data_IF_590605053303
#
_entry.id   IF_590605053303
#
_cell.length_a   1.000
_cell.length_b   1.000
_cell.length_c   1.000
_cell.angle_alpha   90.00
_cell.angle_beta   90.00
_cell.angle_gamma   90.00
#
_symmetry.space_group_name_H-M   'P 1'
#
loop_
_entity.id
_entity.type
_entity.pdbx_description
1 polymer ?
#
# COMPACT_ATOMS: atom_id res chain seq x y z
N UNK A 1 2.86 3.77 -22.30
CA UNK A 1 1.55 4.19 -22.41
C UNK A 1 0.66 3.17 -22.22
N UNK A 2 0.29 2.12 -23.02
CA UNK A 2 -0.29 1.17 -22.33
C UNK A 2 -0.33 0.81 -20.91
N UNK A 3 0.74 0.47 -20.43
CA UNK A 3 0.76 -0.69 -19.19
C UNK A 3 -0.06 0.92 -18.35
N UNK A 4 1.46 1.93 -18.25
CA UNK A 4 0.41 3.19 -17.84
C UNK A 4 -0.94 3.38 -17.34
N UNK A 5 -1.93 2.77 -18.36
CA UNK A 5 -2.98 3.10 -18.14
C UNK A 5 -3.47 1.79 -17.64
N UNK A 6 -3.86 0.81 -17.83
CA UNK A 6 -3.92 -0.33 -17.33
C UNK A 6 -3.65 -0.62 -16.21
N UNK A 7 -2.80 0.29 -15.49
CA UNK A 7 -2.55 0.29 -14.04
C UNK A 7 -3.62 1.01 -13.75
N UNK A 8 -3.78 2.22 -14.12
CA UNK A 8 -5.02 3.19 -13.97
C UNK A 8 -6.31 2.54 -13.68
N UNK A 9 -6.04 2.07 -14.55
CA UNK A 9 -7.77 1.45 -14.37
C UNK A 9 -7.81 0.24 -13.67
N UNK A 10 -6.84 -0.82 -13.20
CA UNK A 10 -6.41 -1.15 -11.59
C UNK A 10 -6.92 -0.52 -10.66
N UNK A 11 -6.03 0.80 -10.36
CA UNK A 11 -6.09 1.60 -9.29
C UNK A 11 -8.16 2.48 -9.07
N UNK A 12 -7.97 2.79 -10.20
CA UNK A 12 -9.78 2.99 -10.50
C UNK A 12 -11.07 2.25 -9.84
N UNK A 13 -10.43 0.58 -10.06
CA UNK A 13 -11.49 -0.37 -9.61
C UNK A 13 -11.18 -0.82 -8.28
N UNK A 14 -9.70 -0.76 -7.62
CA UNK A 14 -9.36 -1.02 -5.94
C UNK A 14 -10.30 0.25 -5.54
N UNK A 15 -10.20 1.72 -6.12
CA UNK A 15 -11.06 2.46 -5.73
C UNK A 15 -12.42 2.13 -5.32
N UNK A 16 -13.31 1.83 -6.35
CA UNK A 16 -14.61 1.51 -6.36
C UNK A 16 -14.99 0.26 -5.42
N UNK A 17 -13.81 -0.48 -5.79
CA UNK A 17 -14.13 -1.43 -4.84
C UNK A 17 -14.36 -0.80 -3.00
N UNK A 18 -13.27 -0.24 -2.79
CA UNK A 18 -12.96 0.47 -1.51
C UNK A 18 -14.15 0.74 -0.92
N UNK A 19 -14.43 2.07 -1.90
CA UNK A 19 -15.82 2.76 -1.60
C UNK A 19 -16.92 1.97 -1.37
N UNK A 20 -17.23 1.03 -2.36
CA UNK A 20 -18.34 0.36 -2.14
C UNK A 20 -18.24 -0.64 -0.81
N UNK A 21 -17.47 -0.68 -0.39
CA UNK A 21 -17.47 -1.90 0.92
C UNK A 21 -17.80 -1.12 1.96
N UNK A 22 -16.85 0.09 1.98
CA UNK A 22 -17.08 1.40 2.83
C UNK A 22 -18.67 2.04 3.48
N UNK A 23 -19.24 2.29 2.13
CA UNK A 23 -20.39 2.38 2.03
C UNK A 23 -21.61 1.31 2.58
N UNK A 24 -21.18 0.09 2.24
CA UNK A 24 -21.78 -1.10 2.56
C UNK A 24 -21.06 -1.17 4.67
N UNK A 25 -20.16 -0.83 4.72
CA UNK A 25 -19.58 -1.07 6.11
C UNK A 25 -20.85 -0.12 7.34
N UNK A 26 -20.75 1.35 6.46
CA UNK A 26 -21.86 2.69 7.31
C UNK A 26 -22.98 1.27 7.26
N UNK A 27 -23.44 1.70 5.84
CA UNK A 27 -24.97 0.91 6.13
C UNK A 27 -25.01 -0.21 7.33
N UNK A 28 -24.37 -1.27 7.10
CA UNK A 28 -24.83 -2.26 8.02
C UNK A 28 -24.36 -2.35 9.35
N UNK A 29 -23.07 -1.59 9.80
CA UNK A 29 -22.20 -1.64 11.18
C UNK A 29 -22.98 -0.40 12.25
N UNK A 30 -23.19 0.75 11.46
CA UNK A 30 -23.22 1.74 12.21
C UNK A 30 -24.48 1.62 13.23
N UNK A 31 -25.90 1.25 12.65
CA UNK A 31 -26.56 0.67 13.78
C UNK A 31 -26.33 -0.36 14.83
N UNK A 32 -25.29 -1.37 14.63
CA UNK A 32 -25.45 -2.06 15.79
C UNK A 32 -24.08 -2.24 16.07
N UNK A 33 -23.12 -1.23 15.64
CA UNK A 33 -21.67 -1.37 16.23
C UNK A 33 -20.80 -2.45 15.90
N UNK A 34 -20.66 -3.68 15.75
CA UNK A 34 -20.11 -4.88 15.24
C UNK A 34 -21.09 -5.84 14.87
N UNK A 35 -19.91 -6.84 14.64
CA UNK A 35 -20.45 -7.87 13.45
C UNK A 35 -19.08 -9.08 13.85
N UNK A 36 -19.57 -10.11 14.21
CA UNK A 36 -18.38 -11.13 14.32
C UNK A 36 -18.22 -12.26 13.57
N UNK A 37 -17.30 -12.07 12.73
CA UNK A 37 -16.99 -13.03 11.37
C UNK A 37 -16.57 -14.30 11.56
N UNK A 38 -15.08 -14.15 12.32
CA UNK A 38 -14.32 -14.88 13.17
C UNK A 38 -14.79 -15.16 15.11
N UNK A 39 -15.35 -15.87 15.67
CA UNK A 39 -15.40 -15.52 16.99
C UNK A 39 -13.98 -15.81 17.39
N UNK A 40 -13.64 -14.02 18.52
CA UNK A 40 -12.65 -14.12 19.42
C UNK A 40 -11.42 -14.02 18.36
N UNK A 41 -11.49 -14.02 17.13
CA UNK A 41 -10.34 -13.96 16.14
C UNK A 41 -10.66 -12.77 14.78
N UNK A 42 -12.09 -12.25 14.46
CA UNK A 42 -12.14 -11.25 13.56
C UNK A 42 -13.37 -10.93 14.17
N UNK A 43 -13.72 -9.36 14.13
CA UNK A 43 -15.08 -8.75 13.84
C UNK A 43 -15.15 -7.77 12.70
N UNK A 44 -15.75 -7.41 12.46
CA UNK A 44 -16.47 -6.27 11.59
C UNK A 44 -16.96 -4.99 12.87
N UNK A 45 -16.30 -3.94 12.58
CA UNK A 45 -16.64 -2.92 13.78
C UNK A 45 -16.67 -1.51 12.97
N UNK A 46 -17.58 -0.90 12.93
CA UNK A 46 -17.82 0.51 12.68
C UNK A 46 -16.81 1.97 13.23
N UNK A 47 -15.81 2.36 12.94
CA UNK A 47 -14.96 3.27 13.46
C UNK A 47 -14.41 4.30 12.49
N UNK A 48 -14.50 5.19 12.81
CA UNK A 48 -14.33 6.90 12.31
C UNK A 48 -12.52 7.07 13.06
N UNK A 49 -11.68 6.96 11.64
CA UNK A 49 -10.29 6.98 11.98
C UNK A 49 -10.08 8.81 11.37
N UNK A 50 -9.85 9.41 12.12
CA UNK A 50 -9.05 11.01 12.31
C UNK A 50 -7.78 11.31 11.90
N UNK A 51 -7.11 9.84 11.98
CA UNK A 51 -5.38 9.97 11.89
C UNK A 51 -4.84 8.90 11.11
N UNK A 52 -3.77 8.40 11.38
CA UNK A 52 -3.32 7.31 10.63
C UNK A 52 -3.45 5.94 11.15
N UNK A 53 -2.67 5.34 11.19
CA UNK A 53 -2.65 3.96 12.15
C UNK A 53 -2.09 3.93 13.51
N UNK A 54 -2.87 3.87 14.66
CA UNK A 54 -3.04 3.78 16.10
C UNK A 54 -3.27 5.25 16.59
N UNK A 55 -3.88 6.17 15.46
CA UNK A 55 -4.44 7.21 15.75
C UNK A 55 -2.99 8.55 15.76
N UNK A 56 -2.18 8.42 15.20
CA UNK A 56 -1.20 9.18 14.79
C UNK A 56 -1.52 10.29 14.03
N UNK A 57 -0.55 11.54 13.90
CA UNK A 57 -1.83 12.64 13.75
C UNK A 57 -3.14 13.07 13.92
N UNK A 58 -3.88 12.44 14.44
CA UNK A 58 -5.36 12.56 15.11
C UNK A 58 -5.55 13.94 14.70
N UNK A 59 -6.22 14.73 14.23
CA UNK A 59 -7.35 16.14 13.85
C UNK A 59 -6.21 17.07 13.07
N UNK A 60 -5.15 16.15 12.39
CA UNK A 60 -4.60 16.49 11.24
C UNK A 60 -4.46 16.57 9.81
N UNK A 61 -5.97 16.80 9.57
CA UNK A 61 -6.30 16.39 8.47
C UNK A 61 -5.81 16.80 6.97
N UNK A 62 -5.34 18.18 7.26
CA UNK A 62 -4.52 19.16 5.95
C UNK A 62 -2.90 18.22 5.64
N UNK A 63 -2.43 18.12 7.04
CA UNK A 63 -1.39 17.59 6.68
C UNK A 63 -1.40 15.85 5.96
N UNK A 64 -2.03 14.82 6.67
CA UNK A 64 -2.19 13.93 6.03
C UNK A 64 -2.85 13.76 4.71
N UNK A 65 -3.86 14.82 4.29
CA UNK A 65 -3.44 14.95 2.81
C UNK A 65 -2.87 15.15 1.97
N UNK A 66 -1.78 16.34 2.17
CA UNK A 66 -0.89 16.63 1.96
C UNK A 66 0.13 15.72 1.07
N UNK A 67 0.51 15.04 2.27
CA UNK A 67 1.50 14.46 2.22
C UNK A 67 1.23 13.18 1.26
N UNK A 68 -0.01 12.27 1.54
CA UNK A 68 -0.89 11.47 0.90
C UNK A 68 -0.48 11.77 -0.69
N UNK A 69 -1.30 12.86 -1.10
CA UNK A 69 -1.43 13.41 -2.43
C UNK A 69 0.02 13.61 -2.68
N UNK A 70 0.70 13.94 -2.21
CA UNK A 70 2.70 14.33 -2.79
C UNK A 70 2.94 12.70 -2.96
N UNK A 71 2.53 11.65 -2.22
CA UNK A 71 3.25 10.91 -2.22
C UNK A 71 2.49 9.72 -3.59
N UNK A 72 1.11 10.15 -3.55
CA UNK A 72 0.39 9.27 -4.72
C UNK A 72 0.85 10.05 -6.36
N UNK A 73 0.93 10.98 -6.23
CA UNK A 73 1.59 11.97 -7.18
C UNK A 73 2.56 10.86 -7.97
N UNK A 74 3.51 10.71 -6.47
CA UNK A 74 4.92 10.46 -7.19
C UNK A 74 4.90 9.32 -7.72
N UNK A 75 4.00 8.20 -7.14
CA UNK A 75 4.03 6.79 -7.70
C UNK A 75 2.88 7.00 -8.87
N UNK A 76 2.24 7.69 -9.43
CA UNK A 76 1.27 7.99 -10.42
C UNK A 76 2.31 7.97 -11.66
N UNK A 77 3.21 9.18 -11.42
CA UNK A 77 4.08 10.07 -12.38
C UNK A 77 5.12 8.68 -12.29
N UNK A 78 5.75 7.66 -11.64
CA UNK A 78 6.27 6.52 -11.69
C UNK A 78 5.87 5.54 -12.40
N UNK A 79 4.36 5.31 -12.68
CA UNK A 79 3.58 4.31 -13.44
C UNK A 79 3.90 4.45 -15.09
N UNK A 80 3.89 6.27 -15.31
CA UNK A 80 3.90 6.49 -16.54
C UNK A 80 5.49 6.23 -17.35
N UNK A 81 6.51 6.99 -16.49
CA UNK A 81 7.71 7.31 -16.61
C UNK A 81 8.78 6.20 -16.60
N UNK A 82 8.51 5.44 -15.83
CA UNK A 82 9.24 4.14 -15.52
C UNK A 82 9.22 2.83 -16.49
N UNK A 83 9.95 2.13 -16.92
CA UNK A 83 9.75 0.76 -17.52
C UNK A 83 9.87 -0.14 -16.42
N UNK A 84 8.95 -0.55 -15.51
CA UNK A 84 8.58 -1.46 -14.41
C UNK A 84 8.40 -2.93 -14.82
N UNK A 85 9.17 -4.03 -14.35
CA UNK A 85 8.31 -5.01 -14.38
C UNK A 85 7.18 -5.47 -13.71
N UNK A 86 6.45 -6.26 -14.17
CA UNK A 86 4.57 -6.78 -13.31
C UNK A 86 4.77 -6.66 -12.39
N UNK A 87 5.45 -7.35 -11.46
CA UNK A 87 5.84 -7.23 -9.64
C UNK A 87 5.51 -5.72 -9.30
N UNK A 88 6.58 -4.64 -9.76
CA UNK A 88 6.60 -3.29 -8.92
C UNK A 88 5.42 -2.68 -9.48
N UNK A 89 5.20 -2.96 -10.76
CA UNK A 89 3.53 -2.17 -11.05
C UNK A 89 2.85 -2.51 -10.56
N UNK A 90 1.95 -3.88 -10.14
CA UNK A 90 0.96 -4.16 -9.78
C UNK A 90 1.10 -3.78 -8.35
N UNK A 91 2.54 -3.50 -7.22
CA UNK A 91 2.53 -2.70 -6.29
C UNK A 91 2.47 -2.19 -6.30
N UNK A 92 2.51 -0.99 -7.05
CA UNK A 92 2.40 0.48 -7.44
C UNK A 92 0.54 0.92 -7.57
N UNK A 93 0.20 -0.25 -8.65
CA UNK A 93 -1.19 0.00 -8.50
C UNK A 93 -2.38 -0.39 -7.15
N UNK A 94 -1.52 -1.20 -6.53
CA UNK A 94 -1.98 -1.04 -5.55
C UNK A 94 -2.09 -0.36 -4.08
N UNK A 95 -0.76 0.38 -4.31
CA UNK A 95 -0.63 1.74 -3.27
C UNK A 95 -1.39 2.65 -3.51
N UNK A 96 -1.12 3.02 -5.01
CA UNK A 96 -2.67 3.95 -5.76
C UNK A 96 -3.57 4.21 -5.55
N UNK A 97 -4.48 2.26 -5.63
CA UNK A 97 -6.12 2.61 -5.45
C UNK A 97 -5.91 2.48 -3.73
N UNK A 98 -5.15 2.02 -3.20
CA UNK A 98 -5.70 2.00 -1.69
C UNK A 98 -5.55 3.55 -1.22
N UNK A 99 -4.49 4.01 -1.09
CA UNK A 99 -4.04 5.13 -1.18
C UNK A 99 -4.88 6.21 -1.29
N UNK A 100 -5.68 6.05 -2.75
CA UNK A 100 -7.08 7.00 -3.25
C UNK A 100 -7.77 6.55 -1.92
N UNK A 101 -8.16 5.47 -2.08
CA UNK A 101 -9.31 5.35 -1.57
C UNK A 101 -9.65 6.24 0.09
N UNK A 102 -8.72 6.23 0.50
CA UNK A 102 -8.30 6.38 2.12
C UNK A 102 -8.45 7.86 1.77
N UNK A 103 -7.74 8.86 0.60
CA UNK A 103 -7.99 10.02 0.66
C UNK A 103 -9.34 10.50 0.08
N UNK A 104 -10.17 9.91 -0.66
CA UNK A 104 -11.22 10.11 -1.23
C UNK A 104 -12.36 10.25 0.68
N UNK A 105 -12.05 9.85 0.95
CA UNK A 105 -12.77 9.69 2.44
C UNK A 105 -11.89 11.08 3.45
N UNK A 106 -11.05 11.13 3.37
CA UNK A 106 -10.64 12.35 4.35
C UNK A 106 -11.05 13.50 3.45
N UNK A 107 -10.49 13.75 1.98
CA UNK A 107 -11.09 14.90 1.46
C UNK A 107 -12.51 15.29 1.23
N UNK A 108 -13.41 14.62 1.70
CA UNK A 108 -15.19 14.05 1.77
C UNK A 108 -15.20 14.51 2.88
N UNK A 109 -15.02 13.66 3.67
CA UNK A 109 -15.85 13.57 5.39
C UNK A 109 -14.65 13.91 6.30
N UNK A 110 -13.44 14.26 6.17
CA UNK A 110 -12.72 14.39 7.13
C UNK A 110 -11.80 13.09 7.74
N UNK A 111 -12.73 12.21 7.48
CA UNK A 111 -12.26 10.85 8.49
C UNK A 111 -12.27 9.67 7.29
N UNK A 112 -11.42 8.82 8.00
CA UNK A 112 -11.69 7.67 6.99
C UNK A 112 -12.55 6.21 7.92
N UNK A 113 -13.27 5.51 6.95
CA UNK A 113 -14.30 4.39 7.64
C UNK A 113 -13.33 3.27 7.72
N UNK A 114 -13.00 2.82 8.75
CA UNK A 114 -12.16 1.31 8.97
C UNK A 114 -13.48 0.00 9.79
N UNK A 115 -13.14 -0.64 9.28
CA UNK A 115 -14.53 -1.64 10.07
C UNK A 115 -13.59 -3.04 9.84
N UNK A 116 -12.57 -3.21 9.80
CA UNK A 116 -11.79 -4.29 10.23
C UNK A 116 -11.08 -4.83 12.02
N UNK A 117 -11.57 -5.28 12.80
CA UNK A 117 -10.87 -5.62 13.79
C UNK A 117 -10.60 -6.67 14.09
N UNK A 118 -9.21 -6.42 14.48
CA UNK A 118 -8.41 -8.26 15.06
C UNK A 118 -8.18 -8.38 16.54
N UNK A 119 -9.11 -9.50 16.84
CA UNK A 119 -9.09 -9.07 18.31
C UNK A 119 -8.11 -10.28 19.01
N UNK A 120 -7.46 -10.78 18.17
CA UNK A 120 -6.38 -11.54 19.56
C UNK A 120 -4.87 -10.87 19.63
N UNK A 121 -4.94 -9.76 19.04
CA UNK A 121 -3.61 -8.81 19.13
C UNK A 121 -4.72 -7.22 19.44
N UNK A 122 -3.72 -6.58 20.01
CA UNK A 122 -3.76 -5.10 20.60
C UNK A 122 -3.33 -4.41 18.79
N UNK A 123 -4.44 -4.09 18.00
CA UNK A 123 -3.97 -3.56 16.23
C UNK A 123 -5.69 -2.74 16.10
N UNK A 124 -4.70 -1.74 15.66
CA UNK A 124 -5.97 -0.65 14.58
C UNK A 124 -6.95 -1.30 13.99
N UNK A 125 -7.96 -0.83 13.85
CA UNK A 125 -8.96 -1.15 13.18
C UNK A 125 -8.34 -0.56 11.58
N UNK A 126 -8.75 -1.20 10.57
CA UNK A 126 -8.17 -0.76 9.17
C UNK A 126 -9.28 -1.60 8.50
N UNK A 127 -9.07 -0.78 6.93
CA UNK A 127 -9.93 -1.30 6.05
C UNK A 127 -9.63 -2.07 4.61
N UNK A 128 -9.91 -2.23 3.87
CA UNK A 128 -9.65 -2.85 1.90
C UNK A 128 -8.48 -1.66 1.68
N UNK A 129 -8.76 -0.58 1.66
CA UNK A 129 -7.41 0.19 0.99
C UNK A 129 -6.32 0.18 2.03
N UNK A 130 -5.77 -0.06 3.64
CA UNK A 130 -4.94 -0.49 3.97
C UNK A 130 -4.38 -1.66 3.74
N UNK A 131 -5.07 -2.44 3.09
CA UNK A 131 -4.47 -4.11 3.01
C UNK A 131 -3.78 -3.98 1.39
N UNK A 132 -4.77 -2.89 0.41
CA UNK A 132 -4.06 -2.89 -0.61
C UNK A 132 -2.39 -1.87 -0.23
N UNK A 133 -2.60 -0.70 -0.09
CA UNK A 133 -1.37 -0.22 0.61
C UNK A 133 -0.22 -0.81 1.18
N UNK A 134 -0.26 -1.81 2.91
CA UNK A 134 0.45 -2.64 2.66
C UNK A 134 1.05 -3.61 2.15
N UNK A 135 0.15 -4.82 1.34
CA UNK A 135 0.39 -5.38 0.38
C UNK A 135 1.31 -4.81 -1.14
N UNK A 136 1.01 -3.77 -1.43
CA UNK A 136 1.54 -2.91 -2.52
C UNK A 136 2.79 -2.67 -2.07
N UNK A 137 2.95 -1.90 -0.71
CA UNK A 137 4.40 -1.55 -0.13
C UNK A 137 5.63 -2.79 0.41
N UNK A 138 4.71 -3.85 0.96
CA UNK A 138 5.35 -4.88 1.00
C UNK A 138 6.02 -5.70 -0.15
N UNK A 139 5.37 -6.11 -1.24
CA UNK A 139 5.56 -6.24 -2.82
C UNK A 139 7.04 -5.16 -3.03
N UNK A 140 6.96 -4.05 -3.08
CA UNK A 140 7.85 -2.72 -3.33
C UNK A 140 9.24 -3.66 -2.37
N UNK A 141 9.07 -3.45 -0.96
CA UNK A 141 10.22 -3.83 -0.46
C UNK A 141 10.84 -4.99 -0.91
N UNK A 142 10.36 -6.18 -0.91
CA UNK A 142 10.13 -7.83 -1.51
C UNK A 142 11.22 -7.60 -2.83
N UNK A 143 10.60 -6.85 -3.93
CA UNK A 143 10.75 -6.77 -5.00
C UNK A 143 12.77 -5.75 -5.00
N UNK A 144 12.57 -4.58 -4.59
CA UNK A 144 14.10 -3.96 -4.07
C UNK A 144 15.09 -4.44 -3.37
N UNK A 145 15.07 -5.53 -2.22
CA UNK A 145 15.50 -6.30 -1.98
C UNK A 145 16.02 -7.95 -2.60
N UNK A 146 15.17 -8.11 -3.47
CA UNK A 146 15.29 -9.21 -4.43
C UNK A 146 16.52 -8.62 -5.71
N UNK A 147 15.77 -7.29 -6.35
CA UNK A 147 17.22 -6.79 -7.33
C UNK A 147 18.32 -6.51 -7.22
N UNK A 148 18.43 -5.52 -5.70
CA UNK A 148 19.84 -5.45 -4.87
C UNK A 148 20.56 -6.79 -4.74
N UNK A 149 20.02 -7.79 -4.56
CA UNK A 149 20.70 -9.01 -4.22
C UNK A 149 21.01 -9.67 -5.75
N UNK A 150 20.04 -9.78 -6.23
CA UNK A 150 20.86 -10.23 -7.52
C UNK A 150 22.13 -9.30 -8.96
N UNK A 151 21.96 -7.96 -8.43
CA UNK A 151 22.93 -7.26 -8.95
C UNK A 151 24.34 -7.03 -8.04
N UNK A 152 23.97 -7.05 -7.01
CA UNK A 152 25.34 -7.89 -5.96
C UNK A 152 26.56 -8.87 -6.13
N UNK A 153 25.35 -10.25 -6.35
CA UNK A 153 25.54 -11.04 -6.92
C UNK A 153 26.24 -10.81 -8.50
N UNK A 154 25.78 -10.78 -8.86
CA UNK A 154 26.30 -10.43 -10.56
C UNK A 154 27.94 -9.84 -10.75
N UNK A 155 27.77 -8.67 -9.62
CA UNK A 155 28.89 -7.51 -9.81
C UNK A 155 30.18 -8.54 -9.03
N UNK A 156 29.85 -9.50 -7.80
CA UNK A 156 30.64 -10.45 -7.45
C UNK A 156 31.22 -11.36 -8.35
N UNK A 157 30.42 -11.99 -9.85
CA UNK A 157 30.68 -13.43 -10.54
C UNK A 157 31.09 -12.31 -11.49
N UNK A 158 30.65 -10.87 -11.98
CA UNK A 158 31.97 -10.39 -13.10
C UNK A 158 33.29 -9.27 -12.80
N UNK A 159 33.73 -9.84 -11.42
CA UNK A 159 35.05 -9.66 -11.15
C UNK A 159 35.61 -10.75 -11.11
N UNK A 160 36.10 -11.44 -12.38
CA UNK A 160 37.20 -12.03 -12.12
C UNK A 160 38.63 -11.86 -11.80
N UNK A 161 39.35 -12.93 -10.72
CA UNK A 161 40.70 -13.02 -10.63
C UNK A 161 41.44 -12.16 -11.37
N UNK A 162 41.69 -10.52 -10.75
CA UNK A 162 42.62 -9.41 -10.72
C UNK A 162 43.77 -9.59 -9.97
N UNK A 163 43.98 -11.17 -9.31
CA UNK A 163 45.03 -11.68 -8.50
C UNK A 163 46.10 -12.65 -8.72
N UNK A 164 45.53 -13.45 -9.88
CA UNK A 164 46.35 -14.50 -10.29
C UNK A 164 47.50 -13.88 -10.96
N UNK A 165 47.47 -12.98 -11.91
CA UNK A 165 48.07 -12.47 -12.82
C UNK A 165 49.53 -11.69 -12.15
N UNK A 166 49.81 -11.46 -11.02
CA UNK A 166 50.63 -10.97 -9.85
C UNK A 166 51.89 -11.77 -9.63
N UNK A 167 51.69 -12.97 -9.84
CA UNK A 167 52.68 -13.86 -9.61
C UNK A 167 53.23 -14.82 -10.49
N UNK A 168 53.06 -14.65 -12.20
CA UNK A 168 53.64 -15.28 -13.11
C UNK A 168 54.88 -14.94 -13.82
N UNK A 169 55.62 -13.51 -13.22
CA UNK A 169 56.92 -13.56 -13.60
C UNK A 169 57.86 -13.00 -12.79
N UNK A 170 58.14 -14.03 -11.61
CA UNK A 170 59.49 -13.39 -11.44
C UNK A 170 60.91 -14.60 -12.20
#
# INVERSE_FOLDING_TARGET
>A
MISGLLSLAGAAILVVIDQLIKHWATAALLPVGSMDVLPGVVELRYCLNDGMAFSMLAGKQGLLIGMTSVMLLAVLIMLFVRKMPLTERAACTLVLGGGVGNLIDRVLNGVVVDYINVLFMRFAIFNFADICVCVGVGLLMVWVLFDSYIKEKAEKNAAPDAADDAHGNA
#
